data_IF_055701037845
#
_entry.id   IF_055701037845
#
_cell.length_a   1.000
_cell.length_b   1.000
_cell.length_c   1.000
_cell.angle_alpha   90.00
_cell.angle_beta   90.00
_cell.angle_gamma   90.00
#
_symmetry.space_group_name_H-M   'P 1'
#
loop_
_entity.id
_entity.type
_entity.pdbx_description
1 polymer ?
#
# COMPACT_ATOMS: atom_id res chain seq x y z
N UNK A 1 -21.99 18.79 -26.69
CA UNK A 1 -21.63 18.24 -27.04
C UNK A 1 -19.90 18.29 -27.27
N UNK A 2 -19.13 18.16 -26.16
CA UNK A 2 -17.28 17.81 -26.45
C UNK A 2 -16.68 17.30 -25.21
N UNK A 3 -16.62 15.80 -24.92
CA UNK A 3 -15.34 15.66 -24.45
C UNK A 3 -14.82 15.87 -23.05
N UNK A 4 -15.72 16.35 -21.72
CA UNK A 4 -14.82 16.15 -20.59
C UNK A 4 -14.80 15.25 -20.33
N UNK A 5 -15.44 13.97 -20.19
CA UNK A 5 -15.51 12.46 -19.76
C UNK A 5 -13.81 11.91 -20.02
N UNK A 6 -13.27 12.40 -21.02
CA UNK A 6 -12.15 11.77 -22.15
C UNK A 6 -10.72 12.26 -21.38
N UNK A 7 -10.95 13.83 -20.45
CA UNK A 7 -9.49 14.30 -19.58
C UNK A 7 -10.00 13.33 -18.35
N UNK A 8 -11.03 12.86 -17.77
CA UNK A 8 -11.20 12.68 -16.29
C UNK A 8 -10.54 11.73 -16.22
N UNK A 9 -10.51 10.80 -17.40
CA UNK A 9 -9.37 9.46 -17.43
C UNK A 9 -7.79 9.41 -16.99
N UNK A 10 -7.37 10.39 -17.95
CA UNK A 10 -5.81 10.91 -17.66
C UNK A 10 -5.69 11.87 -16.59
N UNK A 11 -6.61 12.16 -15.59
CA UNK A 11 -6.00 12.94 -14.41
C UNK A 11 -6.36 11.79 -13.20
N UNK A 12 -7.04 10.63 -13.23
CA UNK A 12 -7.55 9.62 -12.40
C UNK A 12 -6.02 8.75 -12.33
N UNK A 13 -5.13 8.68 -13.52
CA UNK A 13 -4.54 8.06 -13.38
C UNK A 13 -2.65 8.31 -12.35
N UNK A 14 -2.99 9.50 -11.19
CA UNK A 14 -2.16 10.28 -11.05
C UNK A 14 -2.76 9.97 -8.80
N UNK A 15 -3.17 8.98 -8.26
CA UNK A 15 -3.13 9.07 -7.03
C UNK A 15 -3.02 7.54 -6.57
N UNK A 16 -3.24 6.33 -7.44
CA UNK A 16 -3.74 5.20 -7.08
C UNK A 16 -2.72 4.55 -7.74
N UNK A 17 -1.50 4.29 -6.83
CA UNK A 17 -0.44 3.53 -7.83
C UNK A 17 0.72 3.13 -6.44
N UNK A 18 -0.65 2.08 -5.35
CA UNK A 18 0.18 1.84 -4.01
C UNK A 18 1.37 1.00 -3.88
N UNK A 19 1.20 -0.10 -4.79
CA UNK A 19 2.31 -0.97 -5.04
C UNK A 19 3.30 -0.34 -5.54
N UNK A 20 3.44 -0.22 -7.07
CA UNK A 20 4.80 0.32 -7.63
C UNK A 20 5.00 1.15 -6.85
N UNK A 21 4.45 2.42 -6.97
CA UNK A 21 5.22 3.90 -5.90
C UNK A 21 5.78 3.39 -4.53
N UNK A 22 5.12 2.17 -3.37
CA UNK A 22 6.50 1.58 -2.44
C UNK A 22 7.73 1.46 -3.14
N UNK A 23 7.48 0.47 -3.96
CA UNK A 23 8.77 -0.02 -5.07
C UNK A 23 9.60 1.20 -5.42
N UNK A 24 8.99 2.02 -6.17
CA UNK A 24 9.62 2.83 -6.73
C UNK A 24 10.33 4.79 -5.78
N UNK A 25 9.38 4.66 -4.60
CA UNK A 25 9.90 6.03 -3.77
C UNK A 25 10.79 5.36 -2.57
N UNK A 26 11.06 4.25 -2.44
CA UNK A 26 12.09 3.96 -0.88
C UNK A 26 13.51 3.63 -1.74
N UNK A 27 13.63 3.01 -2.98
CA UNK A 27 14.51 2.47 -3.84
C UNK A 27 15.11 4.07 -4.63
N UNK A 28 14.45 4.83 -4.63
CA UNK A 28 15.58 6.45 -4.71
C UNK A 28 16.72 6.76 -3.90
N UNK A 29 17.72 6.33 -4.56
CA UNK A 29 18.72 6.65 -3.36
C UNK A 29 19.31 8.06 -3.36
N UNK A 30 19.43 8.44 -2.22
CA UNK A 30 20.05 9.30 -1.71
C UNK A 30 21.35 9.78 -2.66
N UNK A 31 22.12 8.67 -2.95
CA UNK A 31 23.24 8.87 -3.93
C UNK A 31 23.30 7.33 -4.19
N UNK A 32 23.87 7.00 -5.43
CA UNK A 32 23.46 6.21 -6.39
C UNK A 32 25.16 5.76 -5.35
N UNK A 33 25.37 4.37 -4.75
CA UNK A 33 26.17 3.90 -4.75
C UNK A 33 25.74 2.40 -5.26
N UNK A 34 26.63 2.04 -6.47
CA UNK A 34 26.20 0.95 -7.36
C UNK A 34 26.13 -0.37 -6.69
N UNK A 35 24.87 -0.41 -5.97
CA UNK A 35 24.33 -2.02 -5.38
C UNK A 35 23.17 -2.27 -6.33
N UNK A 36 23.15 -3.52 -6.61
CA UNK A 36 22.25 -4.27 -6.69
C UNK A 36 20.65 -3.74 -6.42
N UNK A 37 19.68 -3.79 -7.58
CA UNK A 37 18.31 -3.68 -7.08
C UNK A 37 17.46 -5.02 -6.11
N UNK A 38 17.54 -4.61 -4.79
CA UNK A 38 17.17 -6.30 -3.72
C UNK A 38 15.61 -6.05 -4.39
N UNK A 39 15.08 -6.12 -5.65
CA UNK A 39 13.95 -6.17 -5.82
C UNK A 39 13.38 -8.13 -5.98
N UNK A 40 14.35 -8.21 -6.26
CA UNK A 40 13.98 -10.06 -6.50
C UNK A 40 13.68 -10.58 -4.85
N UNK A 41 14.89 -10.00 -4.29
CA UNK A 41 14.70 -10.21 -2.32
C UNK A 41 13.71 -10.28 -2.03
N UNK A 42 13.25 -8.66 -2.16
CA UNK A 42 11.74 -8.38 -2.02
C UNK A 42 10.92 -8.93 -2.64
N UNK A 43 10.88 -9.29 -3.78
CA UNK A 43 10.01 -10.51 -4.10
C UNK A 43 9.72 -11.83 -3.64
N UNK A 44 11.16 -12.54 -3.19
CA UNK A 44 11.21 -13.65 -2.08
C UNK A 44 10.65 -13.79 -0.86
N UNK A 45 10.78 -12.25 -0.51
CA UNK A 45 10.27 -11.91 0.58
C UNK A 45 8.83 -12.45 0.67
N UNK A 46 8.11 -11.26 -0.07
CA UNK A 46 6.69 -11.56 -0.16
C UNK A 46 5.93 -12.47 -0.56
N UNK A 47 6.59 -13.59 -1.91
CA UNK A 47 6.31 -14.99 -1.59
C UNK A 47 6.33 -15.98 -0.65
N UNK A 48 7.42 -15.75 0.54
CA UNK A 48 7.26 -16.63 1.90
C UNK A 48 6.20 -16.07 2.90
N UNK A 49 6.02 -15.18 2.86
CA UNK A 49 4.37 -14.90 3.28
C UNK A 49 3.37 -14.96 2.55
N UNK A 50 3.48 -14.95 1.20
CA UNK A 50 1.90 -15.87 0.83
C UNK A 50 1.83 -17.04 0.84
N UNK A 51 2.86 -17.82 1.48
CA UNK A 51 2.96 -19.22 1.30
C UNK A 51 2.76 -19.87 3.22
N UNK A 52 2.52 -18.66 3.93
CA UNK A 52 2.33 -18.72 5.21
C UNK A 52 3.53 -19.33 6.23
N UNK A 53 5.02 -18.99 5.34
CA UNK A 53 6.15 -19.82 5.98
C UNK A 53 6.25 -18.60 7.09
N UNK A 54 6.06 -17.32 7.30
CA UNK A 54 5.85 -16.56 8.58
C UNK A 54 4.62 -16.44 9.44
N UNK A 55 3.58 -17.35 9.86
CA UNK A 55 2.66 -17.28 10.36
C UNK A 55 3.23 -18.03 11.66
N UNK A 56 2.84 -17.52 12.70
CA UNK A 56 3.03 -18.00 14.19
C UNK A 56 2.31 -19.00 14.31
N UNK A 57 2.35 -20.51 14.48
CA UNK A 57 1.79 -21.40 14.98
C UNK A 57 0.70 -21.31 16.11
N UNK A 58 0.37 -20.16 16.50
CA UNK A 58 0.01 -20.24 18.03
C UNK A 58 -0.97 -19.21 17.89
N UNK A 59 -2.10 -19.02 17.17
CA UNK A 59 -3.29 -18.38 16.95
C UNK A 59 -2.87 -16.24 16.70
N UNK A 60 -4.50 -15.85 16.46
CA UNK A 60 -4.18 -14.38 15.77
C UNK A 60 -2.93 -13.47 17.27
N UNK A 61 -2.05 -13.66 16.68
CA UNK A 61 -0.96 -12.90 17.45
C UNK A 61 -1.09 -11.46 16.68
N UNK A 62 -1.82 -10.17 17.50
CA UNK A 62 -1.94 -8.98 17.08
C UNK A 62 -0.68 -8.05 17.40
N UNK A 63 0.21 -7.16 16.53
CA UNK A 63 0.75 -6.52 16.64
C UNK A 63 0.23 -5.05 17.86
N UNK A 64 -0.81 -5.15 17.43
CA UNK A 64 -1.77 -3.64 17.89
C UNK A 64 -3.10 -3.94 17.56
N UNK A 65 -3.75 -3.37 18.83
CA UNK A 65 -5.51 -3.60 19.52
C UNK A 65 -6.30 -2.49 18.83
N UNK A 66 -6.67 -2.29 17.83
CA UNK A 66 -7.27 -0.84 18.04
C UNK A 66 -8.98 -0.72 18.08
N UNK A 67 -9.55 0.28 18.22
CA UNK A 67 -11.15 0.29 18.31
C UNK A 67 -11.72 -0.26 17.37
N UNK A 68 -11.77 -0.15 16.33
CA UNK A 68 -12.73 -0.70 15.38
C UNK A 68 -11.74 -1.91 14.20
N UNK A 69 -10.50 -2.01 14.57
CA UNK A 69 -9.39 -2.88 13.76
C UNK A 69 -7.89 -3.18 14.57
N UNK A 70 -7.92 -4.39 14.58
CA UNK A 70 -6.55 -5.03 15.12
C UNK A 70 -5.42 -4.79 14.20
N UNK A 71 -4.19 -4.75 14.48
CA UNK A 71 -3.14 -4.77 13.14
C UNK A 71 -2.74 -6.28 13.41
N UNK A 72 -2.36 -7.73 12.58
CA UNK A 72 -1.85 -8.40 12.92
C UNK A 72 -0.37 -8.71 12.93
N UNK A 73 0.31 -9.35 13.50
CA UNK A 73 2.11 -9.81 13.72
C UNK A 73 2.47 -9.53 12.43
N UNK A 74 2.25 -10.43 11.50
CA UNK A 74 2.52 -10.93 10.56
C UNK A 74 2.87 -9.59 9.29
N UNK A 75 1.66 -8.61 9.74
CA UNK A 75 1.38 -7.38 8.79
C UNK A 75 2.76 -6.48 9.16
N UNK A 76 3.17 -6.61 10.40
CA UNK A 76 4.24 -5.80 10.88
C UNK A 76 5.47 -6.18 11.02
N UNK A 77 5.63 -7.41 10.65
CA UNK A 77 6.90 -8.54 10.40
C UNK A 77 7.11 -8.17 8.83
N UNK A 78 6.07 -8.49 8.07
CA UNK A 78 6.55 -7.93 6.68
C UNK A 78 6.71 -6.34 5.68
N UNK A 79 6.20 -5.54 7.00
CA UNK A 79 6.49 -4.10 6.95
C UNK A 79 7.93 -3.92 7.63
N UNK A 80 8.66 -3.94 8.42
CA UNK A 80 9.55 -4.34 9.11
C UNK A 80 10.85 -4.90 7.78
N UNK A 81 10.59 -5.63 7.43
CA UNK A 81 11.35 -6.80 6.74
C UNK A 81 11.60 -5.84 5.13
N UNK A 82 10.72 -5.71 4.98
CA UNK A 82 10.62 -4.66 3.73
C UNK A 82 11.28 -3.34 3.69
N UNK A 83 11.02 -2.64 4.89
CA UNK A 83 12.20 -1.42 5.19
C UNK A 83 13.29 -1.51 5.62
N UNK A 84 13.70 -3.02 5.89
CA UNK A 84 15.32 -3.21 6.27
C UNK A 84 15.79 -3.60 4.45
N UNK A 85 14.86 -4.39 3.67
CA UNK A 85 15.65 -4.86 2.38
C UNK A 85 15.83 -3.48 1.61
N UNK A 86 14.92 -2.64 1.76
CA UNK A 86 14.93 -1.17 1.46
C UNK A 86 16.19 -0.50 1.47
N UNK A 87 17.25 -0.91 2.43
CA UNK A 87 18.37 -0.53 3.28
C UNK A 87 17.96 0.94 4.74
N UNK A 88 16.79 0.83 5.06
CA UNK A 88 16.68 1.71 5.87
C UNK A 88 16.84 1.17 7.48
N UNK A 89 18.12 2.30 7.79
CA UNK A 89 18.26 1.94 9.42
C UNK A 89 16.71 2.11 10.52
N UNK A 90 15.86 3.21 10.40
CA UNK A 90 14.76 3.23 10.95
C UNK A 90 13.53 2.28 10.61
N UNK A 91 13.83 1.21 10.07
CA UNK A 91 12.96 0.13 9.49
C UNK A 91 11.46 0.05 10.73
N UNK A 92 11.73 -0.57 11.76
CA UNK A 92 10.65 -0.82 12.81
C UNK A 92 9.44 0.59 12.95
N UNK A 93 9.97 1.87 12.85
CA UNK A 93 9.52 2.99 12.99
C UNK A 93 8.66 3.43 11.55
N UNK A 94 9.14 3.23 10.51
CA UNK A 94 8.86 3.30 9.43
C UNK A 94 7.80 2.09 9.45
N UNK A 95 7.99 0.98 9.46
CA UNK A 95 6.95 -0.01 9.80
C UNK A 95 5.88 0.27 10.09
N UNK A 96 5.96 1.11 11.99
CA UNK A 96 4.97 1.18 13.01
C UNK A 96 4.08 1.87 12.09
N UNK A 97 4.53 3.23 11.98
CA UNK A 97 3.85 4.11 10.75
C UNK A 97 2.95 3.68 9.58
N UNK A 98 3.50 2.74 8.97
CA UNK A 98 2.85 2.49 7.51
C UNK A 98 1.73 1.48 8.08
N UNK A 99 1.70 0.31 8.96
CA UNK A 99 0.74 -0.40 9.21
C UNK A 99 -0.53 0.23 9.79
N UNK A 100 -0.07 1.37 11.23
CA UNK A 100 -1.38 2.14 11.40
C UNK A 100 -1.56 2.72 11.16
N UNK A 101 -1.07 3.60 9.90
CA UNK A 101 -2.02 4.95 8.43
C UNK A 101 -2.59 3.63 7.88
N UNK A 102 -2.28 2.48 7.40
CA UNK A 102 -2.67 1.37 6.37
C UNK A 102 -4.10 0.77 7.24
N UNK A 103 -4.09 0.52 8.25
CA UNK A 103 -5.47 -0.04 8.70
C UNK A 103 -6.26 0.76 9.38
N UNK A 104 -6.01 2.07 9.59
CA UNK A 104 -7.01 3.22 9.86
C UNK A 104 -7.79 3.71 8.69
N UNK A 105 -6.78 3.70 7.66
CA UNK A 105 -7.48 4.00 5.98
C UNK A 105 -8.80 3.18 5.78
N UNK A 106 -7.96 1.45 6.09
CA UNK A 106 -9.09 0.60 5.87
C UNK A 106 -10.25 0.06 6.65
N UNK A 107 -10.17 0.56 8.04
CA UNK A 107 -11.15 0.95 8.77
C UNK A 107 -12.27 2.00 8.18
N UNK A 108 -11.47 3.18 8.19
CA UNK A 108 -12.30 4.45 7.78
C UNK A 108 -13.00 3.71 5.85
N UNK A 109 -12.04 2.85 5.43
CA UNK A 109 -12.92 3.12 3.78
C UNK A 109 -14.30 2.32 4.31
N UNK A 110 -14.56 1.17 5.17
CA UNK A 110 -15.38 0.54 5.37
C UNK A 110 -16.67 0.77 5.91
N UNK A 111 -15.66 1.98 7.00
CA UNK A 111 -16.90 2.28 7.69
C UNK A 111 -17.85 3.91 6.63
N UNK A 112 -17.10 4.04 5.63
CA UNK A 112 -17.74 4.71 4.94
C UNK A 112 -18.13 4.10 3.58
N UNK A 113 -18.46 2.60 3.88
CA UNK A 113 -19.06 2.24 2.73
C UNK A 113 -18.04 1.82 1.46
N UNK A 114 -16.89 1.95 1.41
CA UNK A 114 -15.90 1.87 0.48
C UNK A 114 -15.44 0.31 0.47
N UNK A 115 -16.40 -0.93 -0.17
CA UNK A 115 -16.05 -2.23 -0.27
C UNK A 115 -15.47 -2.76 -1.71
N UNK A 116 -15.31 -3.54 -1.76
CA UNK A 116 -14.13 -4.31 -3.02
C UNK A 116 -15.03 -5.24 -2.92
N UNK A 117 -15.90 -5.66 -4.40
CA UNK A 117 -15.87 -7.19 -5.02
C UNK A 117 -14.95 -7.61 -5.56
N UNK A 118 -15.02 -9.07 -5.73
CA UNK A 118 -13.99 -9.72 -6.27
C UNK A 118 -14.01 -9.52 -7.83
N UNK A 119 -14.95 -9.20 -8.72
CA UNK A 119 -14.94 -8.64 -9.90
C UNK A 119 -13.90 -6.91 -9.89
N UNK A 120 -14.15 -6.54 -9.33
CA UNK A 120 -13.08 -4.84 -9.20
C UNK A 120 -11.70 -5.34 -9.16
N UNK A 121 -11.68 -6.18 -7.80
CA UNK A 121 -10.34 -6.55 -7.69
C UNK A 121 -9.59 -7.15 -9.14
N UNK A 122 -10.31 -8.08 -9.54
CA UNK A 122 -9.52 -8.50 -10.75
C UNK A 122 -9.70 -8.13 -11.87
N UNK A 123 -10.72 -7.08 -12.31
CA UNK A 123 -10.79 -6.33 -13.42
C UNK A 123 -9.10 -4.92 -13.08
N UNK A 124 -9.30 -4.79 -11.79
CA UNK A 124 -8.18 -3.58 -11.28
C UNK A 124 -6.61 -4.40 -11.60
N UNK A 125 -6.54 -5.50 -10.72
CA UNK A 125 -4.88 -6.61 -11.60
C UNK A 125 -5.10 -6.12 -12.93
N UNK A 126 -6.22 -6.56 -13.66
CA UNK A 126 -5.94 -7.14 -15.10
C UNK A 126 -5.39 -5.41 -15.92
N UNK A 127 -6.17 -4.32 -15.55
CA UNK A 127 -5.62 -3.35 -15.62
C UNK A 127 -4.01 -2.74 -15.34
N UNK A 128 -3.40 -3.10 -14.18
CA UNK A 128 -2.06 -2.74 -13.58
C UNK A 128 -1.31 -3.79 -14.41
N UNK A 129 -2.21 -5.34 -14.93
CA UNK A 129 -0.91 -5.96 -15.51
C UNK A 129 -0.60 -5.37 -16.75
N UNK A 130 -1.60 -4.28 -17.37
CA UNK A 130 -1.35 -3.82 -18.75
C UNK A 130 -0.47 -2.71 -18.59
N UNK A 131 -0.38 -1.99 -17.49
CA UNK A 131 -0.10 -0.72 -17.10
C UNK A 131 1.85 -1.06 -17.19
N UNK A 132 1.97 -2.38 -16.05
CA UNK A 132 3.42 -2.92 -15.70
C UNK A 132 4.19 -3.05 -17.08
N UNK A 133 3.45 -3.63 -17.97
CA UNK A 133 4.30 -3.41 -19.06
C UNK A 133 4.21 -2.61 -20.03
N UNK A 134 4.29 -1.38 -19.55
CA UNK A 134 4.09 -0.18 -20.07
C UNK A 134 5.07 0.76 -19.40
N UNK A 135 5.10 0.73 -18.10
CA UNK A 135 5.90 1.42 -17.04
C UNK A 135 7.32 1.65 -17.70
N UNK A 136 7.78 2.48 -17.02
CA UNK A 136 9.70 2.43 -17.34
C UNK A 136 10.27 2.29 -16.31
N UNK A 137 9.35 1.62 -14.75
CA UNK A 137 10.26 0.81 -14.16
C UNK A 137 9.99 -0.79 -14.41
N UNK A 138 9.19 -0.87 -15.12
CA UNK A 138 8.95 -2.83 -15.51
C UNK A 138 10.16 -3.48 -15.08
N UNK A 139 11.17 -3.17 -15.68
CA UNK A 139 12.45 -4.33 -15.37
C UNK A 139 12.56 -4.35 -13.17
N UNK A 140 12.67 -3.54 -12.58
CA UNK A 140 12.54 -3.25 -11.18
C UNK A 140 11.34 -4.59 -11.04
N UNK A 141 10.05 -4.20 -11.17
CA UNK A 141 8.62 -5.07 -11.28
C UNK A 141 8.88 -6.87 -11.65
N UNK A 142 9.76 -6.61 -12.96
CA UNK A 142 9.91 -8.05 -13.54
C UNK A 142 11.26 -8.63 -11.91
N UNK A 143 11.98 -8.00 -12.05
CA UNK A 143 13.10 -8.67 -10.74
C UNK A 143 11.90 -9.04 -9.32
N UNK A 144 10.62 -8.22 -9.12
CA UNK A 144 9.94 -8.94 -7.59
C UNK A 144 9.38 -9.74 -8.42
N UNK A 145 8.49 -9.97 -9.68
CA UNK A 145 8.13 -11.26 -10.30
C UNK A 145 9.05 -12.24 -10.16
N UNK A 146 9.75 -12.20 -10.15
CA UNK A 146 11.41 -13.31 -10.34
C UNK A 146 11.21 -13.85 -9.33
N UNK A 147 11.53 -13.03 -8.06
CA UNK A 147 11.35 -13.64 -6.82
C UNK A 147 10.18 -14.33 -6.13
N UNK A 148 8.91 -14.34 -6.93
CA UNK A 148 8.09 -15.34 -6.61
C UNK A 148 8.07 -16.40 -7.09
N UNK A 149 9.28 -16.60 -7.93
CA UNK A 149 9.18 -17.89 -8.86
C UNK A 149 8.38 -18.17 -9.86
N UNK A 150 6.77 -17.55 -9.88
CA UNK A 150 6.08 -17.12 -11.38
C UNK A 150 4.92 -16.30 -10.86
N UNK A 151 4.98 -15.56 -12.51
CA UNK A 151 3.72 -14.46 -12.49
C UNK A 151 2.71 -14.85 -12.23
N UNK A 152 2.00 -15.86 -12.19
CA UNK A 152 0.76 -16.50 -11.67
C UNK A 152 0.97 -15.91 -10.25
N UNK A 153 2.01 -17.08 -9.31
CA UNK A 153 1.43 -16.67 -8.16
C UNK A 153 2.09 -15.05 -7.81
N UNK A 154 2.74 -14.28 -8.11
CA UNK A 154 2.70 -12.69 -8.09
C UNK A 154 1.22 -12.29 -8.04
N UNK A 155 0.22 -12.56 -9.15
CA UNK A 155 -1.26 -12.16 -9.31
C UNK A 155 -1.91 -12.53 -8.39
N UNK A 156 -1.87 -13.92 -7.56
CA UNK A 156 -2.49 -14.36 -6.72
C UNK A 156 -2.38 -13.98 -5.06
N UNK A 157 -1.00 -13.63 -5.11
CA UNK A 157 -0.59 -12.82 -3.84
C UNK A 157 -1.21 -11.22 -4.23
N UNK A 158 -0.66 -10.51 -5.50
CA UNK A 158 -2.03 -9.25 -5.37
C UNK A 158 -2.99 -8.94 -5.29
N UNK A 159 -3.80 -10.30 -5.62
CA UNK A 159 -5.10 -10.59 -5.06
C UNK A 159 -5.44 -10.09 -3.55
N UNK A 160 -4.91 -11.29 -2.68
CA UNK A 160 -5.06 -10.83 -1.59
C UNK A 160 -4.58 -9.54 -0.87
N UNK A 161 -3.52 -8.85 -1.61
CA UNK A 161 -3.07 -7.69 -1.25
C UNK A 161 -4.67 -6.31 -1.07
N UNK A 162 -5.03 -6.75 -2.58
CA UNK A 162 -6.06 -5.76 -3.10
C UNK A 162 -7.43 -6.09 -2.60
N UNK A 163 -7.65 -7.16 -1.71
CA UNK A 163 -8.73 -7.07 -0.73
C UNK A 163 -8.93 -5.77 0.20
N UNK A 164 -7.46 -5.45 0.78
CA UNK A 164 -7.43 -3.87 1.89
C UNK A 164 -6.81 -3.41 1.01
N UNK A 165 -6.52 -3.26 -0.11
CA UNK A 165 -5.66 -1.71 -0.65
C UNK A 165 -6.75 -1.20 -1.47
N UNK A 166 -7.94 -2.31 -2.33
CA UNK A 166 -8.91 -1.81 -3.21
C UNK A 166 -10.02 -0.73 -2.28
N UNK A 167 -10.19 -1.16 -1.42
CA UNK A 167 -11.41 -0.12 -0.49
C UNK A 167 -10.48 1.05 0.30
N UNK A 168 -9.03 1.06 0.20
CA UNK A 168 -8.40 2.72 0.75
C UNK A 168 -8.42 3.12 -0.62
N UNK A 169 -7.89 2.79 -1.81
CA UNK A 169 -8.12 3.62 -2.94
C UNK A 169 -9.41 3.95 -2.85
N UNK A 170 -10.63 3.21 -2.87
CA UNK A 170 -11.76 4.05 -3.23
C UNK A 170 -12.02 4.83 -2.51
N UNK A 171 -11.59 5.21 -0.88
CA UNK A 171 -12.03 6.00 -0.18
C UNK A 171 -11.23 7.42 -0.35
N UNK A 172 -9.72 6.85 -0.87
CA UNK A 172 -8.37 7.62 -1.10
C UNK A 172 -9.21 8.75 -2.22
N UNK A 173 -9.80 7.99 -3.07
CA UNK A 173 -10.25 8.72 -4.26
C UNK A 173 -11.90 9.46 -3.75
N UNK A 174 -12.57 8.73 -2.91
CA UNK A 174 -13.62 9.99 -2.52
C UNK A 174 -13.01 11.18 -1.47
N UNK A 175 -11.93 11.29 -1.08
CA UNK A 175 -11.00 12.29 -0.19
C UNK A 175 -10.92 13.20 -0.75
N UNK A 176 -10.17 12.75 -2.45
CA UNK A 176 -9.40 13.69 -3.32
C UNK A 176 -11.17 14.60 -3.62
N UNK A 177 -11.64 13.74 -4.60
CA UNK A 177 -12.76 14.63 -4.95
C UNK A 177 -13.57 15.68 -4.32
N UNK A 178 -13.67 15.01 -3.11
CA UNK A 178 -13.92 16.05 -1.75
C UNK A 178 -13.31 17.15 -1.33
N UNK A 179 -11.76 17.00 -1.28
CA UNK A 179 -10.85 17.88 -1.12
C UNK A 179 -10.96 19.16 -2.66
N UNK A 180 -11.39 18.52 -4.18
CA UNK A 180 -11.02 19.22 -5.36
C UNK A 180 -12.38 20.42 -5.15
N UNK A 181 -13.33 19.46 -4.78
CA UNK A 181 -14.78 20.54 -4.39
C UNK A 181 -14.42 21.47 -4.18
N UNK A 182 -13.95 21.39 -2.37
CA UNK A 182 -13.27 22.40 -1.72
C UNK A 182 -12.49 23.42 -1.92
N UNK A 183 -11.84 23.13 -3.05
CA UNK A 183 -10.78 24.33 -3.30
C UNK A 183 -10.94 25.33 -4.16
N UNK A 184 -12.33 24.95 -4.40
CA UNK A 184 -12.42 26.39 -5.77
C UNK A 184 -11.62 26.78 -7.30
N UNK A 185 -10.36 25.64 -7.40
CA UNK A 185 -10.02 25.68 -8.46
C UNK A 185 -8.51 25.76 -8.17
N UNK A 186 -8.10 26.02 -6.90
CA UNK A 186 -6.91 26.27 -6.25
C UNK A 186 -5.99 25.04 -5.61
N UNK A 187 -6.04 23.94 -6.44
CA UNK A 187 -5.64 22.26 -6.29
C UNK A 187 -4.43 22.74 -6.80
N UNK A 188 -3.05 22.02 -5.75
CA UNK A 188 -1.98 21.89 -5.23
C UNK A 188 -1.83 20.53 -5.07
N UNK A 189 -0.43 19.82 -5.57
CA UNK A 189 -0.49 18.49 -5.20
C UNK A 189 0.11 18.49 -3.39
N UNK A 190 1.44 19.11 -3.30
CA UNK A 190 1.86 19.91 -1.67
C UNK A 190 0.04 20.00 -0.87
N UNK A 191 -1.01 20.92 -1.22
CA UNK A 191 -1.80 20.94 -0.48
C UNK A 191 -2.67 19.38 -0.08
N UNK A 192 -2.55 18.69 -1.43
CA UNK A 192 -3.59 17.24 -0.99
C UNK A 192 -2.78 16.35 0.04
N UNK A 193 -1.27 16.50 -0.46
CA UNK A 193 -0.79 15.75 0.63
C UNK A 193 -0.93 15.89 2.32
N UNK A 194 -0.43 17.06 2.21
CA UNK A 194 -0.94 17.78 3.47
C UNK A 194 -2.41 17.33 4.09
N UNK A 195 -3.17 17.58 3.38
CA UNK A 195 -4.22 17.30 3.92
C UNK A 195 -4.54 15.96 3.83
N UNK A 196 -3.74 14.90 3.19
CA UNK A 196 -4.30 13.64 3.47
C UNK A 196 -3.23 12.89 4.54
N UNK A 197 -2.13 13.47 4.73
CA UNK A 197 -1.52 13.29 5.76
C UNK A 197 -1.68 13.96 7.40
N UNK A 198 -3.12 14.67 7.29
CA UNK A 198 -3.78 15.35 8.34
C UNK A 198 -4.98 14.60 8.53
N UNK A 199 -5.53 14.02 7.33
CA UNK A 199 -6.80 12.92 7.61
C UNK A 199 -6.10 11.29 7.95
N UNK A 200 -4.75 10.34 7.63
CA UNK A 200 -3.88 9.64 8.44
C UNK A 200 -3.88 9.83 9.80
N UNK A 201 -3.40 10.70 10.01
CA UNK A 201 -2.82 11.32 11.32
C UNK A 201 -4.39 11.11 12.19
N UNK A 202 -5.41 11.63 12.33
CA UNK A 202 -6.56 11.86 12.44
C UNK A 202 -6.89 10.37 12.48
N UNK A 203 -6.98 9.93 12.07
CA UNK A 203 -7.80 8.02 11.86
C UNK A 203 -6.75 7.45 12.13
N UNK A 204 -5.46 7.69 12.48
CA UNK A 204 -4.32 6.72 13.67
C UNK A 204 -4.98 6.87 14.94
N UNK A 205 -5.17 8.27 15.39
CA UNK A 205 -5.15 8.85 16.29
C UNK A 205 -6.79 7.88 16.68
N UNK A 206 -8.10 8.48 16.15
CA UNK A 206 -9.31 7.54 16.39
C UNK A 206 -9.21 5.98 16.77
N UNK A 207 -8.24 5.35 15.98
CA UNK A 207 -8.09 4.15 16.59
C UNK A 207 -7.59 3.83 17.88
N UNK A 208 -6.71 4.92 18.41
CA UNK A 208 -6.37 4.80 20.11
C UNK A 208 -5.49 3.35 20.09
N UNK A 209 -4.78 2.96 19.32
CA UNK A 209 -3.73 1.82 18.88
C UNK A 209 -3.26 1.05 19.91
N UNK A 210 -3.49 0.08 20.69
CA UNK A 210 -2.59 -0.16 21.39
C UNK A 210 -1.35 -1.64 21.28
N UNK A 211 -0.60 -1.22 21.79
CA UNK A 211 0.81 -2.20 20.84
C UNK A 211 0.88 -3.37 22.35
N UNK A 212 0.90 -4.41 21.30
CA UNK A 212 1.55 -5.62 22.47
C UNK A 212 2.75 -5.41 22.54
N UNK A 213 3.03 -6.05 24.25
CA UNK A 213 4.10 -5.83 24.91
C UNK A 213 5.44 -6.55 24.55
N UNK A 214 5.09 -7.20 24.13
CA UNK A 214 6.21 -8.28 23.23
C UNK A 214 6.70 -7.68 22.22
N UNK A 215 6.60 -6.63 21.84
CA UNK A 215 7.01 -5.66 20.72
C UNK A 215 7.87 -4.74 21.46
N UNK A 216 7.62 -4.51 22.62
CA UNK A 216 8.20 -3.25 22.79
C UNK A 216 9.54 -3.64 24.12
N UNK A 217 10.00 -4.99 24.07
CA UNK A 217 11.26 -5.19 24.52
C UNK A 217 12.41 -5.30 23.85
#
# INVERSE_FOLDING_TARGET
MKSYRTFFMAAAASAVFVLLVIIAAIFKPAKASAGESNMSELGAMWAAYAQGDHLSSDGETYYAIGKTINIPMDEMDRAVEYYQIGGRSNAVALADQYVKERNALYAAALANGCTATEDEIRQYLDELRDMLYRSENKEDIFAVIQGFGSEDEYWAYEYTVYQKEYPIIKYTEALRDNYLDNMNGSYSEEGWQTYFADVKNALVQDQVFVINAEYTK
#
